data_IF_058995811798
#
_entry.id   IF_058995811798
#
_cell.length_a   1.000
_cell.length_b   1.000
_cell.length_c   1.000
_cell.angle_alpha   90.00
_cell.angle_beta   90.00
_cell.angle_gamma   90.00
#
_symmetry.space_group_name_H-M   'P 1'
#
loop_
_entity.id
_entity.type
_entity.pdbx_description
1 polymer ?
#
# COMPACT_ATOMS: atom_id res chain seq x y z
N UNK A 1 -2.02 -55.67 -61.12
CA UNK A 1 -2.45 -54.70 -59.78
C UNK A 1 -2.06 -54.65 -58.52
N UNK A 2 -0.69 -54.03 -58.41
CA UNK A 2 -0.64 -53.78 -56.90
C UNK A 2 -1.07 -53.13 -55.94
N UNK A 3 -1.88 -53.02 -54.72
CA UNK A 3 -2.60 -52.77 -53.83
C UNK A 3 -1.45 -52.18 -52.58
N UNK A 4 -1.99 -50.58 -52.75
CA UNK A 4 -0.74 -49.87 -51.79
C UNK A 4 -1.64 -49.81 -50.59
N UNK A 5 -1.24 -50.50 -49.58
CA UNK A 5 -1.66 -50.11 -48.08
C UNK A 5 -1.47 -48.95 -47.70
N UNK A 6 -2.13 -48.02 -47.26
CA UNK A 6 -1.65 -46.72 -46.35
C UNK A 6 -2.00 -47.10 -45.13
N UNK A 7 -0.84 -46.74 -44.40
CA UNK A 7 -0.43 -47.00 -42.74
C UNK A 7 -1.46 -45.51 -42.38
N UNK A 8 -2.58 -45.45 -41.55
CA UNK A 8 -3.09 -44.61 -41.29
C UNK A 8 -1.57 -44.02 -39.81
N UNK A 9 -1.04 -43.21 -39.53
CA UNK A 9 -0.60 -42.68 -38.63
C UNK A 9 -1.42 -41.72 -37.88
N UNK A 10 -1.62 -42.06 -36.71
CA UNK A 10 -2.12 -41.34 -36.18
C UNK A 10 -1.32 -40.42 -34.94
N UNK A 11 -1.51 -39.27 -35.69
CA UNK A 11 -0.57 -38.24 -34.31
C UNK A 11 -1.42 -37.67 -33.56
N UNK A 12 -0.83 -38.56 -32.28
CA UNK A 12 -1.66 -37.99 -31.03
C UNK A 12 -1.31 -36.26 -30.75
N UNK A 13 -1.74 -35.18 -30.92
CA UNK A 13 -0.74 -34.00 -30.19
C UNK A 13 -1.67 -34.08 -28.86
N UNK A 14 -0.92 -34.06 -28.24
CA UNK A 14 -0.50 -33.78 -26.48
C UNK A 14 -1.42 -32.49 -26.56
N UNK A 15 -2.20 -32.68 -25.68
CA UNK A 15 -2.61 -30.91 -25.05
C UNK A 15 -1.86 -30.35 -23.88
N UNK A 16 -0.57 -29.82 -24.04
CA UNK A 16 -0.32 -29.53 -22.78
C UNK A 16 -0.61 -28.20 -22.10
N UNK A 17 -1.90 -29.32 -21.07
CA UNK A 17 -2.05 -27.59 -19.73
C UNK A 17 -1.21 -27.34 -19.57
N UNK A 18 -1.50 -25.75 -19.75
CA UNK A 18 -0.47 -24.77 -18.90
C UNK A 18 -1.07 -24.75 -17.50
N UNK A 19 -0.16 -25.38 -17.07
CA UNK A 19 0.44 -25.28 -15.57
C UNK A 19 0.06 -24.25 -15.19
N UNK A 20 -0.24 -23.20 -14.27
CA UNK A 20 -0.09 -21.59 -13.67
C UNK A 20 0.40 -22.50 -12.17
N UNK A 21 1.82 -22.45 -11.89
CA UNK A 21 1.91 -22.20 -10.51
C UNK A 21 1.18 -21.18 -9.92
N UNK A 22 0.39 -22.06 -8.87
CA UNK A 22 -0.01 -20.66 -8.35
C UNK A 22 1.06 -20.26 -7.37
N UNK A 23 1.13 -19.31 -7.31
CA UNK A 23 2.03 -18.40 -6.23
C UNK A 23 1.88 -18.39 -5.14
N UNK A 24 2.67 -18.79 -4.17
CA UNK A 24 2.35 -19.06 -2.76
C UNK A 24 2.57 -17.48 -2.26
N UNK A 25 1.97 -17.61 -1.02
CA UNK A 25 1.86 -16.04 -0.64
C UNK A 25 1.91 -16.33 0.78
N UNK A 26 1.84 -17.36 1.30
CA UNK A 26 1.88 -18.01 2.60
C UNK A 26 1.00 -18.26 3.46
N UNK A 27 0.51 -18.94 4.84
CA UNK A 27 -0.68 -18.99 5.17
C UNK A 27 -0.82 -18.40 6.56
N UNK A 28 -2.01 -17.97 6.79
CA UNK A 28 -2.50 -18.06 8.20
C UNK A 28 -2.75 -19.32 9.07
N UNK A 29 -2.31 -19.05 10.10
CA UNK A 29 -2.09 -20.18 11.21
C UNK A 29 -3.33 -20.39 11.71
N UNK A 30 -4.42 -20.60 11.74
CA UNK A 30 -5.59 -20.24 12.15
C UNK A 30 -6.28 -19.42 11.68
N UNK A 31 -7.64 -19.47 12.78
CA UNK A 31 -8.81 -18.24 12.35
C UNK A 31 -8.16 -17.11 13.65
N UNK A 32 -8.72 -15.78 12.63
CA UNK A 32 -8.59 -14.44 13.75
C UNK A 32 -10.23 -14.47 14.93
N UNK A 33 -9.95 -14.40 15.90
CA UNK A 33 -10.94 -14.79 17.13
C UNK A 33 -10.58 -13.62 17.88
N UNK A 34 -11.77 -12.18 18.44
CA UNK A 34 -11.76 -11.73 19.06
C UNK A 34 -12.55 -10.96 18.88
N UNK A 35 -12.88 -9.61 19.67
CA UNK A 35 -14.18 -8.61 19.73
C UNK A 35 -14.00 -7.37 19.77
N UNK A 36 -15.22 -7.05 19.11
CA UNK A 36 -15.05 -5.22 18.82
C UNK A 36 -15.26 -4.79 20.19
N UNK A 37 -14.52 -3.95 20.91
CA UNK A 37 -14.07 -3.20 21.48
C UNK A 37 -14.57 -2.12 21.44
N UNK A 38 -15.54 -1.31 21.90
CA UNK A 38 -16.01 0.23 21.63
C UNK A 38 -14.88 1.08 22.49
N UNK A 39 -14.15 2.01 21.78
CA UNK A 39 -13.13 3.49 21.71
C UNK A 39 -13.33 4.44 20.75
N UNK A 40 -12.89 5.27 20.95
CA UNK A 40 -12.97 6.21 20.36
C UNK A 40 -11.87 6.74 19.45
N UNK A 41 -11.34 7.25 18.51
CA UNK A 41 -12.77 7.73 17.80
C UNK A 41 -13.45 7.17 17.14
N UNK A 42 -13.21 5.66 17.21
CA UNK A 42 -13.60 4.09 16.61
C UNK A 42 -13.28 3.08 17.34
N UNK A 43 -14.05 1.93 17.15
CA UNK A 43 -13.90 0.52 17.90
C UNK A 43 -12.33 0.10 17.63
N UNK A 44 -12.32 -1.16 18.51
CA UNK A 44 -10.97 -1.72 18.02
C UNK A 44 -10.81 -2.89 18.34
N UNK A 45 -10.40 -3.62 17.16
CA UNK A 45 -10.75 -5.44 17.25
C UNK A 45 -9.69 -5.83 18.29
N UNK A 46 -9.95 -6.77 19.44
CA UNK A 46 -8.99 -7.36 20.71
C UNK A 46 -9.17 -8.31 20.46
N UNK A 47 -8.22 -9.35 20.20
CA UNK A 47 -7.48 -10.50 20.22
C UNK A 47 -7.84 -11.56 21.30
N UNK A 48 -8.61 -12.55 21.17
CA UNK A 48 -8.54 -13.61 22.50
C UNK A 48 -7.52 -14.53 22.23
N UNK A 49 -7.13 -14.76 20.97
CA UNK A 49 -6.28 -15.81 20.97
C UNK A 49 -4.50 -15.30 20.46
N UNK A 50 -3.62 -16.13 20.44
CA UNK A 50 -2.56 -15.96 19.23
C UNK A 50 -2.87 -15.50 17.96
N UNK A 51 -2.54 -14.86 16.68
CA UNK A 51 -2.78 -15.13 15.62
C UNK A 51 -1.72 -15.13 14.80
N UNK A 52 -1.15 -16.07 14.15
CA UNK A 52 -0.14 -16.07 13.20
C UNK A 52 -0.19 -15.94 11.60
N UNK A 53 1.18 -15.78 10.92
CA UNK A 53 0.88 -15.73 9.70
C UNK A 53 2.46 -16.16 9.04
N UNK A 54 2.56 -16.94 8.30
CA UNK A 54 3.63 -18.05 7.91
C UNK A 54 3.62 -17.22 6.35
N UNK A 55 4.92 -16.52 6.12
CA UNK A 55 4.83 -15.79 5.43
C UNK A 55 6.02 -16.19 3.90
N UNK A 56 5.90 -15.87 2.52
CA UNK A 56 6.28 -16.66 1.47
C UNK A 56 8.11 -17.29 1.84
N UNK A 57 8.32 -16.14 2.63
CA UNK A 57 10.08 -16.11 3.07
C UNK A 57 9.80 -16.96 4.39
N UNK A 58 9.52 -17.62 4.77
CA UNK A 58 9.61 -18.66 5.76
C UNK A 58 9.81 -17.91 7.11
N UNK A 59 9.02 -16.56 7.23
CA UNK A 59 9.21 -15.35 8.42
C UNK A 59 7.58 -15.74 9.22
N UNK A 60 7.65 -15.85 10.83
CA UNK A 60 6.50 -16.07 10.92
C UNK A 60 5.82 -14.95 11.57
N UNK A 61 4.87 -14.09 11.43
CA UNK A 61 4.45 -13.09 11.95
C UNK A 61 3.13 -13.70 12.94
N UNK A 62 3.66 -13.35 14.54
CA UNK A 62 2.83 -13.23 15.65
C UNK A 62 2.32 -12.50 16.18
N UNK A 63 0.67 -12.29 16.41
CA UNK A 63 0.18 -11.36 17.59
C UNK A 63 -0.14 -11.62 18.58
N UNK A 64 0.06 -11.67 20.20
CA UNK A 64 -0.37 -11.70 21.33
C UNK A 64 -1.65 -11.92 21.33
N UNK A 65 -2.39 -12.76 22.26
CA UNK A 65 -3.59 -12.31 22.79
C UNK A 65 -3.77 -11.07 23.08
N UNK A 66 -5.37 -10.35 23.61
CA UNK A 66 -5.28 -9.28 24.16
C UNK A 66 -4.70 -8.17 23.96
N UNK A 67 -3.99 -8.17 22.48
CA UNK A 67 -3.85 -7.01 21.64
C UNK A 67 -5.06 -6.59 21.10
N UNK A 68 -5.26 -4.91 21.24
CA UNK A 68 -6.15 -4.49 20.51
C UNK A 68 -5.51 -3.54 19.24
N UNK A 69 -6.04 -4.20 18.09
CA UNK A 69 -5.62 -3.05 16.72
C UNK A 69 -6.91 -2.57 16.34
N UNK A 70 -6.75 -1.23 15.70
CA UNK A 70 -7.18 -0.42 14.88
C UNK A 70 -7.69 -0.15 13.56
N UNK A 71 -7.65 -1.53 12.75
CA UNK A 71 -7.48 -1.80 11.65
C UNK A 71 -7.26 -0.48 10.65
N UNK A 72 -6.17 0.90 11.12
CA UNK A 72 -6.26 2.19 10.82
C UNK A 72 -5.00 2.32 10.38
N UNK A 73 -3.91 1.49 9.97
CA UNK A 73 -2.18 1.78 9.27
C UNK A 73 -2.47 1.87 7.89
N UNK A 74 -3.73 1.87 7.38
CA UNK A 74 -3.71 2.33 5.69
C UNK A 74 -4.56 4.19 6.52
N UNK A 75 -3.91 5.17 5.62
CA UNK A 75 -4.61 6.76 6.53
C UNK A 75 -5.62 6.75 6.27
N UNK A 76 -6.12 7.37 7.23
CA UNK A 76 -7.61 8.05 7.14
C UNK A 76 -8.61 8.10 6.31
N UNK A 77 -7.78 8.98 5.46
CA UNK A 77 -8.17 9.78 4.13
C UNK A 77 -8.28 8.64 2.97
N UNK A 78 -7.78 7.43 2.85
CA UNK A 78 -8.19 6.29 1.93
C UNK A 78 -9.45 5.40 2.57
N UNK A 79 -9.83 5.60 3.35
CA UNK A 79 -10.73 4.59 4.31
C UNK A 79 -11.86 4.70 3.51
N UNK A 80 -12.79 6.11 3.46
CA UNK A 80 -13.93 5.87 2.05
C UNK A 80 -13.84 5.51 0.66
N UNK A 81 -12.23 5.07 0.49
CA UNK A 81 -11.80 4.31 -1.16
C UNK A 81 -11.49 2.71 -0.41
N UNK A 82 -11.11 2.38 0.07
CA UNK A 82 -10.22 1.12 0.67
C UNK A 82 -11.53 0.40 1.12
N UNK A 83 -11.96 0.83 2.14
CA UNK A 83 -12.72 0.14 3.12
C UNK A 83 -12.67 0.84 4.57
N UNK A 84 -13.62 0.28 5.66
CA UNK A 84 -13.59 0.39 6.69
C UNK A 84 -12.72 -0.32 7.39
N UNK A 85 -12.00 -0.23 8.51
CA UNK A 85 -11.25 -0.80 9.56
C UNK A 85 -12.09 -2.08 9.68
N UNK A 86 -11.79 -3.66 9.70
CA UNK A 86 -12.24 -4.56 9.87
C UNK A 86 -13.25 -5.27 9.05
N UNK A 87 -13.58 -4.34 7.96
CA UNK A 87 -14.02 -5.11 7.02
C UNK A 87 -13.43 -5.65 5.45
N UNK A 88 -13.96 -6.95 5.33
CA UNK A 88 -13.13 -7.65 3.81
C UNK A 88 -12.56 -8.42 4.23
N UNK A 89 -11.42 -9.00 2.67
CA UNK A 89 -10.90 -10.03 2.85
C UNK A 89 -9.66 -9.91 3.76
N UNK A 90 -9.27 -8.24 3.69
CA UNK A 90 -7.67 -8.10 3.88
C UNK A 90 -7.75 -7.94 5.59
N UNK A 91 -8.94 -8.14 6.79
CA UNK A 91 -8.99 -7.59 7.92
C UNK A 91 -7.40 -8.53 8.76
N UNK A 92 -7.63 -10.17 8.23
CA UNK A 92 -6.38 -10.68 8.69
C UNK A 92 -5.13 -9.86 8.35
N UNK A 93 -4.79 -9.57 7.10
CA UNK A 93 -3.59 -8.90 6.93
C UNK A 93 -3.99 -7.79 7.70
N UNK A 94 -4.45 -6.51 8.03
CA UNK A 94 -4.44 -5.85 8.82
C UNK A 94 -4.29 -5.64 10.05
N UNK A 95 -4.81 -7.08 10.59
CA UNK A 95 -4.01 -7.35 12.43
C UNK A 95 -2.81 -7.33 12.55
N UNK A 96 -2.22 -8.04 12.05
CA UNK A 96 -0.87 -8.71 11.81
C UNK A 96 0.04 -7.36 11.77
N UNK A 97 -0.15 -6.15 10.37
CA UNK A 97 0.58 -4.85 9.98
C UNK A 97 0.42 -4.15 11.19
N UNK A 98 -0.70 -3.65 11.80
CA UNK A 98 -1.16 -2.89 12.43
C UNK A 98 -0.20 -3.09 13.94
N UNK A 99 -0.38 -4.47 14.06
CA UNK A 99 0.52 -4.98 15.49
C UNK A 99 2.17 -4.33 14.99
N UNK A 100 2.48 -5.12 13.80
CA UNK A 100 3.80 -4.56 13.94
C UNK A 100 4.50 -2.89 13.48
N UNK A 101 3.66 -2.47 12.84
CA UNK A 101 3.54 -0.92 12.71
C UNK A 101 3.58 -0.10 14.45
N UNK A 102 3.31 -0.71 15.28
CA UNK A 102 2.89 -0.24 16.72
C UNK A 102 4.50 -0.66 17.33
N UNK A 103 4.48 -2.21 17.47
CA UNK A 103 5.50 -2.55 18.08
C UNK A 103 6.88 -2.25 17.33
N UNK A 104 7.14 -1.92 16.53
CA UNK A 104 8.26 -1.64 15.25
C UNK A 104 9.32 -2.74 15.28
N UNK A 105 9.43 -3.71 16.11
CA UNK A 105 10.43 -5.17 16.14
C UNK A 105 11.09 -5.52 14.84
N UNK A 106 10.41 -5.36 13.84
CA UNK A 106 10.67 -5.59 12.02
C UNK A 106 10.82 -4.29 11.51
N UNK A 107 11.99 -4.58 10.36
CA UNK A 107 12.07 -2.91 9.35
C UNK A 107 10.63 -2.46 8.80
N UNK A 108 10.05 -1.55 8.98
CA UNK A 108 9.08 -1.10 7.99
C UNK A 108 8.64 -1.57 6.62
N UNK A 109 9.70 -1.91 5.72
CA UNK A 109 10.31 -2.65 4.44
C UNK A 109 9.05 -4.58 4.49
N UNK A 110 9.44 -4.73 5.58
CA UNK A 110 9.15 -6.37 6.10
C UNK A 110 7.59 -6.05 6.38
N UNK A 111 7.32 -5.37 7.37
CA UNK A 111 6.18 -4.97 7.72
C UNK A 111 4.89 -4.89 6.75
N UNK A 112 5.34 -4.01 5.58
CA UNK A 112 4.51 -3.39 5.14
C UNK A 112 4.21 -4.82 3.87
N UNK A 113 5.41 -5.36 3.43
CA UNK A 113 5.30 -6.28 2.65
C UNK A 113 4.96 -7.66 3.14
N UNK A 114 5.09 -7.68 4.37
CA UNK A 114 3.97 -8.94 5.34
C UNK A 114 2.22 -8.61 4.80
N UNK A 115 2.26 -7.29 4.75
CA UNK A 115 0.76 -6.79 4.64
C UNK A 115 0.37 -7.44 3.14
N UNK A 116 0.84 -6.88 2.07
CA UNK A 116 0.89 -7.43 0.72
C UNK A 116 0.65 -8.98 0.93
N UNK A 117 1.54 -10.11 1.06
CA UNK A 117 1.39 -11.23 1.03
C UNK A 117 0.23 -11.78 2.18
N UNK A 118 0.05 -10.91 3.30
CA UNK A 118 -1.16 -11.64 3.92
C UNK A 118 -2.77 -11.36 3.18
N UNK A 119 -2.83 -10.36 2.19
CA UNK A 119 -3.59 -9.80 1.27
C UNK A 119 -3.60 -10.95 0.30
N UNK A 120 -2.86 -11.11 -0.04
CA UNK A 120 -2.43 -12.15 -1.54
C UNK A 120 -3.23 -12.91 -0.79
N UNK A 121 -2.50 -14.45 0.15
CA UNK A 121 -2.55 -15.09 1.03
C UNK A 121 -4.63 -15.52 1.61
N UNK A 122 -4.98 -14.01 1.85
CA UNK A 122 -6.55 -14.38 2.20
C UNK A 122 -7.55 -13.90 1.09
N UNK A 123 -6.50 -14.12 -0.28
CA UNK A 123 -7.90 -14.20 -1.27
C UNK A 123 -7.47 -12.70 -2.36
N UNK A 124 -7.59 -11.71 -1.67
CA UNK A 124 -7.84 -10.17 -1.68
C UNK A 124 -6.73 -10.08 -3.90
N UNK A 125 -7.85 -9.62 -4.67
CA UNK A 125 -7.39 -9.48 -6.05
C UNK A 125 -6.06 -8.68 -5.85
N UNK A 126 -5.08 -9.27 -6.76
CA UNK A 126 -4.23 -9.27 -6.97
C UNK A 126 -3.92 -7.36 -7.47
N UNK A 127 -4.65 -6.84 -8.19
CA UNK A 127 -4.65 -5.17 -8.05
C UNK A 127 -4.64 -4.42 -7.12
N UNK A 128 -5.77 -5.16 -5.98
CA UNK A 128 -6.36 -4.06 -4.74
C UNK A 128 -4.76 -4.68 -3.74
N UNK A 129 -4.66 -5.79 -3.78
CA UNK A 129 -3.43 -6.09 -3.02
C UNK A 129 -2.13 -5.18 -3.16
N UNK A 130 -1.81 -4.66 -4.73
CA UNK A 130 -1.00 -3.75 -4.83
C UNK A 130 -1.44 -2.95 -4.92
N UNK A 131 -2.29 -2.25 -5.17
CA UNK A 131 -2.78 -1.17 -4.87
C UNK A 131 -2.67 -0.78 -3.05
N UNK A 132 -3.24 -1.41 -1.85
CA UNK A 132 -3.10 -0.65 -0.36
C UNK A 132 -1.50 -1.28 -0.06
N UNK A 133 -0.91 -2.10 -0.75
CA UNK A 133 0.72 -2.32 -0.71
C UNK A 133 1.19 -0.74 -1.08
N UNK A 134 1.07 -0.37 -1.72
CA UNK A 134 1.55 0.58 -2.39
C UNK A 134 1.19 1.90 -1.62
N UNK A 135 -0.21 2.26 -1.31
CA UNK A 135 -0.95 2.97 -0.29
C UNK A 135 -0.13 3.28 1.26
N UNK A 136 -0.16 2.10 1.71
CA UNK A 136 0.48 1.84 3.28
C UNK A 136 2.27 2.75 3.28
N UNK A 137 2.78 1.89 1.88
CA UNK A 137 4.34 2.56 1.75
C UNK A 137 4.46 3.65 1.45
N UNK A 138 3.32 4.25 0.73
CA UNK A 138 3.73 6.00 0.70
C UNK A 138 3.50 6.59 1.91
N UNK A 139 1.85 6.60 2.72
CA UNK A 139 1.38 7.25 3.65
C UNK A 139 1.16 6.39 4.92
N UNK A 140 2.08 5.09 5.13
CA UNK A 140 1.66 5.29 6.23
C UNK A 140 2.94 5.31 7.12
N UNK A 141 3.36 4.71 8.65
CA UNK A 141 3.90 4.89 9.22
C UNK A 141 5.86 4.30 8.77
N UNK A 142 6.63 5.02 9.12
CA UNK A 142 7.99 4.60 8.44
C UNK A 142 9.13 4.97 9.48
N UNK A 143 9.73 3.82 9.66
CA UNK A 143 10.93 3.68 10.13
C UNK A 143 11.86 2.94 10.68
N UNK A 144 13.35 2.83 10.60
CA UNK A 144 14.12 2.53 10.38
C UNK A 144 14.99 2.12 11.35
N UNK A 145 15.31 0.47 12.14
CA UNK A 145 15.96 0.40 12.51
C UNK A 145 17.68 0.11 12.62
N UNK A 146 18.71 1.17 13.79
CA UNK A 146 19.47 0.82 13.13
C UNK A 146 20.49 0.76 14.09
N UNK A 147 22.05 -0.22 14.12
CA UNK A 147 22.18 -0.72 14.92
C UNK A 147 23.19 0.53 15.38
N UNK A 148 23.30 0.69 17.11
CA UNK A 148 24.10 1.53 17.25
C UNK A 148 25.70 0.92 18.83
N UNK A 149 26.66 1.04 18.07
CA UNK A 149 27.50 0.78 19.58
C UNK A 149 27.57 1.61 20.47
N UNK A 150 26.77 1.34 21.89
CA UNK A 150 26.96 2.57 23.08
C UNK A 150 27.72 2.22 23.85
N UNK A 151 28.75 2.96 24.83
CA UNK A 151 29.74 2.36 25.57
C UNK A 151 28.99 2.33 27.25
N UNK A 152 28.48 1.35 27.56
CA UNK A 152 27.94 1.00 28.72
C UNK A 152 29.04 0.84 30.01
N UNK A 153 29.21 1.88 30.87
CA UNK A 153 29.88 1.95 31.82
C UNK A 153 29.33 1.39 33.29
N UNK A 154 30.22 0.13 33.45
CA UNK A 154 30.09 -0.58 34.81
C UNK A 154 30.86 -0.22 35.66
N UNK A 155 30.47 0.29 37.09
CA UNK A 155 31.23 0.72 37.96
C UNK A 155 31.12 0.04 39.55
N UNK A 156 32.18 -0.67 39.80
CA UNK A 156 31.85 -1.18 41.09
C UNK A 156 32.96 -0.72 42.23
N UNK A 157 32.34 -0.86 43.61
CA UNK A 157 33.10 -0.57 44.37
C UNK A 157 34.06 -1.35 45.03
N UNK A 158 35.36 -1.07 44.83
CA UNK A 158 36.32 -1.99 45.59
C UNK A 158 37.28 -1.23 47.05
N UNK A 159 37.09 -1.64 48.01
CA UNK A 159 37.76 -0.82 49.17
C UNK A 159 37.57 0.91 49.38
N UNK A 160 36.40 1.11 48.80
CA UNK A 160 35.77 2.32 49.25
C UNK A 160 36.35 2.99 48.13
N UNK A 161 37.11 2.65 47.03
CA UNK A 161 37.14 3.46 45.61
C UNK A 161 36.24 3.33 44.99
N UNK A 162 35.63 3.76 43.58
CA UNK A 162 34.92 3.40 42.21
C UNK A 162 35.93 3.04 41.36
N UNK A 163 35.37 1.77 40.97
CA UNK A 163 36.40 1.52 39.66
C UNK A 163 35.32 1.19 38.29
N UNK A 164 35.47 2.38 37.27
CA UNK A 164 34.68 1.91 36.46
C UNK A 164 35.04 1.13 35.27
N UNK A 165 34.46 0.20 34.10
CA UNK A 165 34.92 -0.69 33.13
C UNK A 165 33.65 0.20 32.12
N UNK A 166 34.42 0.55 31.37
CA UNK A 166 33.87 0.54 29.58
C UNK A 166 33.65 -0.49 28.79
N UNK A 167 32.65 -0.61 28.58
CA UNK A 167 32.14 -2.48 27.69
C UNK A 167 30.64 -1.90 26.24
N UNK A 168 31.33 -2.32 25.07
CA UNK A 168 30.91 -1.67 23.81
C UNK A 168 29.76 -2.70 23.70
N UNK A 169 28.01 -2.16 24.41
CA UNK A 169 27.06 -2.68 23.98
C UNK A 169 26.09 -2.11 22.48
N UNK A 170 25.79 -3.49 21.92
CA UNK A 170 25.18 -3.11 21.19
C UNK A 170 23.65 -3.00 20.75
N UNK A 171 23.11 -1.65 20.28
CA UNK A 171 21.91 -2.08 20.50
C UNK A 171 20.92 -1.02 19.35
N UNK A 172 19.83 -1.77 19.19
CA UNK A 172 19.13 -1.11 18.17
C UNK A 172 18.14 -0.27 18.00
N UNK A 173 18.21 0.58 17.57
CA UNK A 173 17.51 2.07 18.00
C UNK A 173 16.85 2.54 17.09
N UNK A 174 15.52 2.28 17.11
CA UNK A 174 14.40 2.84 16.15
C UNK A 174 14.47 4.31 15.92
N UNK A 175 14.27 4.33 14.43
CA UNK A 175 14.71 5.91 14.00
C UNK A 175 13.14 6.20 13.15
N UNK A 176 12.07 6.90 13.80
CA UNK A 176 10.94 7.09 12.77
C UNK A 176 10.82 8.67 12.16
N UNK A 177 10.34 8.38 10.80
CA UNK A 177 10.06 9.53 9.79
C UNK A 177 9.15 9.87 9.91
N UNK A 178 8.88 11.37 9.47
CA UNK A 178 7.52 11.97 9.58
C UNK A 178 6.75 11.66 8.53
N UNK A 179 5.26 11.49 8.46
CA UNK A 179 4.42 11.08 7.94
C UNK A 179 4.17 11.98 6.68
N UNK A 180 3.10 11.87 5.64
CA UNK A 180 3.13 12.71 4.86
C UNK A 180 1.31 13.50 5.81
N UNK A 181 1.38 14.98 5.51
CA UNK A 181 0.47 15.55 5.95
C UNK A 181 -0.68 15.54 5.41
N UNK A 182 -1.80 14.75 5.59
CA UNK A 182 -2.52 14.56 4.60
C UNK A 182 -4.12 15.50 5.29
N UNK A 183 -3.59 16.23 6.10
CA UNK A 183 -4.36 17.26 6.65
C UNK A 183 -4.14 18.74 6.02
N UNK A 184 -2.97 18.65 5.13
CA UNK A 184 -2.75 20.25 4.07
C UNK A 184 -3.59 19.45 3.43
N UNK A 185 -4.75 20.43 2.54
CA UNK A 185 -5.69 20.43 1.43
C UNK A 185 -4.85 19.95 0.27
N UNK A 186 -3.68 20.83 0.32
CA UNK A 186 -3.07 20.57 -1.35
C UNK A 186 -2.43 19.36 -1.51
N UNK A 187 -1.66 18.80 -0.40
CA UNK A 187 -1.35 17.35 -0.75
C UNK A 187 -2.30 16.40 -0.37
N UNK A 188 -3.61 16.01 -0.01
CA UNK A 188 -4.74 15.29 -0.31
C UNK A 188 -5.14 15.60 -1.19
N UNK A 189 -5.65 16.85 -1.89
CA UNK A 189 -5.79 16.92 -3.14
C UNK A 189 -4.77 15.68 -4.34
N UNK A 190 -3.69 16.04 -4.14
CA UNK A 190 -2.51 15.59 -5.31
C UNK A 190 -2.55 14.05 -4.90
N UNK A 191 -2.59 13.52 -3.11
CA UNK A 191 -2.07 12.27 -3.12
C UNK A 191 -3.61 10.96 -3.40
N UNK A 192 -4.91 12.36 -3.72
CA UNK A 192 -6.01 11.34 -3.66
C UNK A 192 -6.41 11.25 -5.15
N UNK A 193 -5.79 12.01 -6.15
CA UNK A 193 -5.68 12.13 -7.68
C UNK A 193 -4.70 11.49 -8.19
N UNK A 194 -3.49 11.24 -7.39
CA UNK A 194 -2.45 10.02 -7.83
C UNK A 194 -3.12 8.80 -7.33
N UNK A 195 -3.78 8.08 -6.06
CA UNK A 195 -4.01 7.22 -5.60
C UNK A 195 -4.95 6.81 -6.73
N UNK A 196 -5.81 7.16 -7.46
CA UNK A 196 -6.98 6.92 -7.98
C UNK A 196 -6.16 6.91 -9.56
N UNK A 197 -5.34 7.45 -10.26
CA UNK A 197 -4.54 7.09 -11.14
C UNK A 197 -3.83 5.59 -11.25
N UNK A 198 -2.73 5.41 -9.94
CA UNK A 198 -2.43 4.03 -10.02
C UNK A 198 -3.37 2.87 -9.28
N UNK A 199 -4.99 3.45 -8.54
CA UNK A 199 -5.98 2.04 -8.98
C UNK A 199 -6.43 1.77 -10.02
N UNK A 200 -6.41 2.78 -11.03
CA UNK A 200 -6.92 2.49 -12.42
C UNK A 200 -6.20 1.78 -13.40
N UNK A 201 -4.99 2.20 -12.97
CA UNK A 201 -3.63 1.71 -13.67
C UNK A 201 -3.42 0.33 -13.57
N UNK A 202 -3.41 -0.24 -11.99
CA UNK A 202 -3.42 -1.43 -11.35
C UNK A 202 -5.14 -2.08 -12.14
N UNK A 203 -6.24 -1.85 -11.89
CA UNK A 203 -7.48 -1.75 -12.48
C UNK A 203 -7.55 -2.70 -14.09
N UNK A 204 -6.69 -1.78 -14.48
CA UNK A 204 -6.72 -1.93 -16.09
C UNK A 204 -5.71 -3.15 -16.59
N UNK A 205 -4.33 -2.99 -15.82
CA UNK A 205 -3.96 -4.13 -16.32
C UNK A 205 -3.62 -5.26 -15.64
N UNK A 206 -5.10 -5.55 -14.56
CA UNK A 206 -4.60 -6.60 -13.73
C UNK A 206 -3.51 -6.44 -12.86
N UNK A 207 -3.10 -5.75 -12.34
CA UNK A 207 -1.87 -5.85 -11.65
C UNK A 207 -0.70 -5.80 -12.21
N UNK A 208 -0.83 -5.54 -13.66
CA UNK A 208 0.55 -5.33 -14.35
C UNK A 208 1.83 -4.36 -14.60
N UNK A 209 0.70 -2.98 -14.45
CA UNK A 209 1.44 -1.81 -14.63
C UNK A 209 0.52 -1.04 -13.25
N UNK A 210 1.60 -0.38 -12.59
CA UNK A 210 1.52 0.40 -11.31
C UNK A 210 0.94 1.73 -11.57
N UNK A 211 1.80 2.56 -12.82
CA UNK A 211 1.77 4.00 -12.80
C UNK A 211 2.10 4.13 -14.00
N UNK A 212 2.00 5.98 -14.47
CA UNK A 212 2.41 6.26 -15.55
C UNK A 212 2.73 7.65 -15.06
N UNK A 213 4.20 8.05 -15.04
CA UNK A 213 5.18 8.96 -14.44
C UNK A 213 5.27 9.49 -16.24
N UNK A 214 6.10 10.97 -15.71
CA UNK A 214 6.69 11.76 -17.46
C UNK A 214 7.46 11.24 -18.08
N UNK A 215 8.33 9.91 -17.22
CA UNK A 215 9.39 8.97 -17.90
C UNK A 215 8.70 7.79 -18.55
N UNK A 216 7.36 7.07 -18.53
CA UNK A 216 6.84 6.60 -18.91
C UNK A 216 6.29 5.59 -17.67
N UNK A 217 5.73 3.98 -18.59
CA UNK A 217 4.46 3.49 -17.36
C UNK A 217 5.97 2.81 -16.43
N UNK A 218 5.25 2.35 -14.96
CA UNK A 218 6.15 1.80 -14.12
C UNK A 218 5.21 0.40 -14.43
N UNK A 219 6.61 -0.92 -14.04
CA UNK A 219 5.28 -1.98 -13.45
C UNK A 219 5.48 -2.36 -12.62
N UNK A 220 4.56 -2.74 -12.10
CA UNK A 220 3.79 -3.13 -10.71
C UNK A 220 4.55 -4.72 -9.41
N UNK A 221 5.99 -4.80 -10.50
CA UNK A 221 7.00 -5.46 -9.52
C UNK A 221 6.46 -5.19 -8.17
N UNK A 222 6.93 -5.42 -7.24
CA UNK A 222 6.69 -5.33 -5.42
C UNK A 222 8.51 -4.17 -5.26
N UNK A 223 9.13 -4.24 -5.87
CA UNK A 223 10.32 -3.40 -5.27
C UNK A 223 9.94 -2.36 -6.49
N UNK A 224 9.19 -2.55 -7.38
CA UNK A 224 8.62 -0.99 -8.15
C UNK A 224 7.71 0.15 -7.29
N UNK A 225 6.75 -1.18 -6.80
CA UNK A 225 5.93 -0.12 -5.85
C UNK A 225 6.52 0.31 -4.64
N UNK A 226 8.02 -0.76 -4.03
CA UNK A 226 8.16 0.36 -2.58
C UNK A 226 9.24 1.49 -3.16
N UNK A 227 10.08 1.24 -4.71
CA UNK A 227 10.71 2.48 -4.99
C UNK A 227 10.04 3.47 -5.54
N UNK A 228 8.30 3.55 -5.89
CA UNK A 228 7.66 4.28 -6.31
C UNK A 228 6.94 5.10 -5.27
N UNK A 229 6.81 3.97 -4.16
CA UNK A 229 6.20 4.62 -2.31
C UNK A 229 7.29 6.05 -2.18
N UNK A 230 8.37 5.46 -2.11
CA UNK A 230 9.62 6.03 -1.49
C UNK A 230 10.14 7.31 -2.49
N UNK A 231 9.33 7.11 -3.77
CA UNK A 231 9.59 8.89 -4.38
C UNK A 231 8.17 9.77 -3.86
N UNK A 232 7.34 8.59 -3.90
CA UNK A 232 6.00 9.73 -3.78
C UNK A 232 5.80 10.33 -2.41
N UNK A 233 6.23 10.22 -1.49
CA UNK A 233 6.11 9.81 -0.06
C UNK A 233 7.46 11.34 0.15
N UNK A 234 8.51 11.75 -0.26
CA UNK A 234 9.44 12.54 -0.95
C UNK A 234 8.54 13.53 -1.25
N UNK A 235 7.91 13.53 -2.78
CA UNK A 235 7.39 14.42 -3.44
C UNK A 235 6.01 14.94 -2.72
N UNK A 236 5.11 13.94 -1.87
CA UNK A 236 4.14 15.00 -1.02
C UNK A 236 4.46 15.42 0.29
N UNK A 237 5.88 15.08 1.03
CA UNK A 237 5.92 15.55 2.11
C UNK A 237 6.45 17.23 2.12
N UNK A 238 7.46 16.68 0.30
CA UNK A 238 8.31 18.10 0.34
C UNK A 238 7.11 19.17 -0.64
N UNK A 239 6.05 18.82 -0.53
CA UNK A 239 5.38 19.47 -1.71
C UNK A 239 5.74 19.68 -3.06
N UNK A 240 6.99 19.17 -3.43
CA UNK A 240 7.75 19.29 -4.52
C UNK A 240 6.71 19.33 -5.52
N UNK A 241 5.42 18.98 -6.04
CA UNK A 241 4.44 18.86 -7.06
C UNK A 241 3.77 20.36 -7.17
N UNK A 242 4.12 21.04 -6.23
CA UNK A 242 3.96 22.35 -6.67
C UNK A 242 4.84 23.31 -7.41
N UNK A 243 6.44 23.08 -7.56
CA UNK A 243 7.15 23.29 -7.94
C UNK A 243 7.85 22.55 -9.26
N UNK A 244 7.46 21.43 -9.31
CA UNK A 244 7.50 20.52 -10.33
C UNK A 244 6.29 19.24 -10.58
N UNK A 245 5.89 20.21 -10.88
CA UNK A 245 3.82 19.32 -11.16
C UNK A 245 4.23 17.95 -12.55
N UNK A 246 5.30 17.50 -13.06
CA UNK A 246 5.46 16.34 -13.12
C UNK A 246 5.83 15.22 -12.75
N UNK A 247 6.21 15.37 -11.53
CA UNK A 247 6.88 14.65 -10.42
C UNK A 247 5.30 13.71 -10.07
N UNK A 248 4.10 13.94 -10.26
CA UNK A 248 2.83 13.41 -10.28
C UNK A 248 2.55 12.51 -11.30
N UNK A 249 3.26 12.75 -12.48
CA UNK A 249 2.89 12.02 -13.34
C UNK A 249 1.30 12.40 -13.92
N UNK A 250 0.72 10.83 -14.62
CA UNK A 250 -0.96 11.02 -14.87
C UNK A 250 -1.36 10.90 -13.76
N UNK A 251 -2.64 11.59 -13.87
CA UNK A 251 -3.54 11.87 -12.22
C UNK A 251 -5.46 11.37 -13.07
N UNK A 252 -5.80 11.20 -11.90
CA UNK A 252 -7.32 10.78 -12.34
C UNK A 252 -8.20 11.64 -11.14
N UNK A 253 -9.18 11.92 -11.39
CA UNK A 253 -10.07 12.77 -10.60
C UNK A 253 -10.56 11.57 -9.66
N UNK A 254 -10.69 11.94 -8.33
CA UNK A 254 -10.94 10.99 -7.12
C UNK A 254 -12.36 10.35 -7.90
N UNK A 255 -12.51 9.19 -7.24
CA UNK A 255 -14.14 8.98 -7.03
C UNK A 255 -14.26 8.26 -5.50
N UNK A 256 -14.59 8.51 -4.24
CA UNK A 256 -14.75 7.91 -3.23
C UNK A 256 -16.04 7.14 -3.22
N UNK A 257 -16.35 6.55 -4.44
CA UNK A 257 -17.04 5.23 -4.53
C UNK A 257 -16.74 4.20 -3.82
N UNK A 258 -15.08 3.58 -3.24
CA UNK A 258 -14.49 2.69 -3.31
C UNK A 258 -14.07 2.03 -3.99
N UNK A 259 -13.04 1.05 -3.56
CA UNK A 259 -11.74 0.38 -4.56
C UNK A 259 -12.41 -0.67 -5.38
N UNK A 260 -13.78 -1.41 -4.79
CA UNK A 260 -14.83 -1.97 -6.11
C UNK A 260 -15.82 -1.52 -7.16
N UNK A 261 -15.63 -0.05 -7.19
CA UNK A 261 -16.34 0.99 -7.84
C UNK A 261 -15.21 1.71 -8.55
N UNK A 262 -13.76 0.72 -8.25
CA UNK A 262 -12.40 1.46 -9.05
C UNK A 262 -12.63 0.96 -10.64
N UNK A 263 -13.43 2.01 -11.81
CA UNK A 263 -13.38 1.40 -13.12
C UNK A 263 -12.00 1.55 -13.81
N UNK A 264 -11.77 0.81 -14.46
CA UNK A 264 -10.59 0.50 -15.98
C UNK A 264 -9.96 2.27 -16.37
N UNK A 265 -9.49 2.31 -16.74
CA UNK A 265 -9.03 3.38 -17.64
C UNK A 265 -9.86 3.04 -19.14
N UNK A 266 -10.42 4.36 -19.52
CA UNK A 266 -11.27 4.18 -20.87
C UNK A 266 -10.78 3.66 -22.21
N UNK A 267 -11.61 2.62 -22.70
CA UNK A 267 -11.23 1.29 -23.48
C UNK A 267 -10.17 0.49 -23.15
N UNK A 268 -10.34 0.10 -21.69
CA UNK A 268 -9.00 -0.52 -21.28
C UNK A 268 -7.99 -0.28 -21.61
N UNK A 269 -7.29 0.94 -21.82
CA UNK A 269 -6.55 1.00 -22.63
C UNK A 269 -4.96 2.32 -21.25
N UNK A 270 -4.15 1.96 -20.99
CA UNK A 270 -3.29 2.90 -19.83
C UNK A 270 -2.81 4.27 -20.86
N UNK A 271 -3.22 5.47 -20.15
CA UNK A 271 -2.80 6.37 -20.92
C UNK A 271 -1.58 6.71 -20.76
N UNK A 272 -1.46 7.39 -21.75
CA UNK A 272 0.00 7.95 -21.92
C UNK A 272 0.46 9.40 -20.86
N UNK A 273 1.75 9.53 -20.72
CA UNK A 273 1.72 11.24 -19.88
C UNK A 273 1.33 12.48 -21.36
N UNK A 274 2.04 11.77 -21.88
CA UNK A 274 2.33 12.96 -23.07
C UNK A 274 0.58 13.18 -23.65
N UNK A 275 -0.07 12.55 -24.06
CA UNK A 275 -1.24 12.28 -24.11
C UNK A 275 -2.20 13.22 -23.08
N UNK A 276 -1.69 12.83 -22.35
CA UNK A 276 -3.10 13.36 -21.13
C UNK A 276 -2.83 14.75 -21.06
N UNK A 277 -4.33 15.26 -20.92
CA UNK A 277 -4.52 16.55 -21.01
C UNK A 277 -3.88 17.69 -19.79
N UNK A 278 -3.55 18.36 -20.13
CA UNK A 278 -2.72 19.63 -18.69
C UNK A 278 -4.22 20.18 -18.22
N UNK A 279 -3.52 20.44 -16.70
CA UNK A 279 -5.08 21.16 -15.79
C UNK A 279 -5.04 21.97 -16.03
N UNK A 280 -5.49 22.91 -16.69
CA UNK A 280 -5.20 24.63 -17.02
C UNK A 280 -6.88 25.41 -16.71
N UNK A 281 -6.62 26.32 -16.92
CA UNK A 281 -8.51 27.50 -16.86
C UNK A 281 -8.97 27.01 -17.59
N UNK A 282 -8.76 26.70 -18.85
CA UNK A 282 -9.01 26.33 -20.20
C UNK A 282 -9.83 24.80 -20.17
N UNK A 283 -8.93 23.76 -19.85
CA UNK A 283 -9.28 22.55 -19.53
C UNK A 283 -9.83 21.94 -18.24
N UNK A 284 -10.35 23.16 -17.14
CA UNK A 284 -10.43 22.47 -15.60
C UNK A 284 -12.24 22.45 -15.72
N UNK A 285 -12.85 23.01 -16.69
CA UNK A 285 -14.44 22.48 -16.69
C UNK A 285 -14.42 21.02 -17.62
N UNK A 286 -13.26 20.90 -18.37
CA UNK A 286 -13.56 19.85 -20.07
C UNK A 286 -13.37 18.50 -19.12
N UNK A 287 -12.12 18.75 -18.03
CA UNK A 287 -11.96 16.77 -17.61
C UNK A 287 -12.91 16.43 -17.30
N UNK A 288 -13.34 15.17 -17.81
CA UNK A 288 -14.39 14.45 -17.42
C UNK A 288 -14.14 13.02 -16.50
N UNK A 289 -15.13 12.82 -15.73
CA UNK A 289 -15.36 11.56 -14.95
C UNK A 289 -14.52 10.46 -15.82
N UNK A 290 -13.68 9.49 -15.77
CA UNK A 290 -12.76 8.69 -16.28
C UNK A 290 -11.69 9.13 -16.76
N UNK A 291 -11.82 10.38 -17.46
CA UNK A 291 -9.85 11.08 -18.00
C UNK A 291 -8.80 11.23 -17.18
N UNK A 292 -7.89 10.38 -18.01
CA UNK A 292 -6.53 11.16 -17.26
C UNK A 292 -6.03 12.41 -17.81
N UNK A 293 -5.61 12.87 -16.43
CA UNK A 293 -4.84 14.56 -16.77
C UNK A 293 -3.62 14.14 -16.16
N UNK A 294 -2.91 15.87 -16.57
CA UNK A 294 -1.44 16.01 -15.81
C UNK A 294 -1.45 17.30 -15.11
N UNK A 295 -0.49 18.10 -14.54
CA UNK A 295 -0.31 19.29 -14.44
C UNK A 295 0.74 19.43 -15.26
N UNK A 296 0.43 20.86 -15.41
CA UNK A 296 1.86 21.87 -16.25
C UNK A 296 2.05 23.10 -14.68
N UNK A 297 3.08 23.86 -15.38
CA UNK A 297 3.82 24.85 -14.52
C UNK A 297 2.67 25.92 -13.92
N UNK A 298 1.37 25.94 -14.85
CA UNK A 298 0.24 26.71 -14.53
C UNK A 298 -0.69 26.32 -13.54
N UNK A 299 -0.87 25.08 -13.03
CA UNK A 299 -2.11 24.44 -12.67
C UNK A 299 -1.70 24.66 -11.17
N UNK A 300 -1.01 25.91 -10.62
CA UNK A 300 -0.89 25.76 -8.95
C UNK A 300 -2.34 26.72 -8.37
N UNK A 301 -2.74 25.42 -7.92
CA UNK A 301 -3.81 25.75 -7.44
C UNK A 301 -5.20 24.89 -7.78
N UNK A 302 -5.20 24.56 -8.62
CA UNK A 302 -6.22 23.60 -9.68
C UNK A 302 -6.29 22.36 -8.89
N UNK A 303 -5.65 21.62 -8.49
CA UNK A 303 -6.09 20.22 -8.18
C UNK A 303 -6.82 20.17 -6.86
N UNK A 304 -6.77 21.22 -5.74
CA UNK A 304 -8.06 21.37 -4.75
C UNK A 304 -9.16 21.49 -4.90
N UNK A 305 -9.74 22.18 -6.40
CA UNK A 305 -11.13 22.57 -7.16
C UNK A 305 -11.79 21.21 -7.27
N UNK A 306 -10.86 19.95 -7.27
CA UNK A 306 -11.21 19.03 -7.77
C UNK A 306 -11.75 17.88 -7.08
N UNK A 307 -11.63 18.20 -5.64
CA UNK A 307 -11.94 17.39 -4.88
C UNK A 307 -13.26 17.57 -4.02
N UNK A 308 -13.94 16.90 -3.94
CA UNK A 308 -15.14 17.21 -3.16
C UNK A 308 -14.94 16.85 -1.65
N UNK A 309 -14.33 17.86 -0.82
CA UNK A 309 -13.65 17.38 0.62
C UNK A 309 -15.19 16.62 1.44
N UNK A 310 -16.12 17.76 1.10
CA UNK A 310 -17.58 17.29 1.58
C UNK A 310 -17.91 15.73 1.54
N UNK A 311 -17.65 14.98 -0.04
CA UNK A 311 -18.09 13.60 0.16
C UNK A 311 -17.02 12.75 1.18
N UNK A 312 -15.72 13.16 1.52
CA UNK A 312 -14.66 12.88 2.12
C UNK A 312 -15.29 12.24 3.88
N UNK A 313 -15.91 13.27 4.50
CA UNK A 313 -16.35 13.56 5.68
C UNK A 313 -17.39 12.71 6.02
N UNK A 314 -18.17 12.93 4.91
CA UNK A 314 -19.48 11.66 5.50
C UNK A 314 -19.60 10.44 5.40
N UNK A 315 -18.18 9.55 4.52
CA UNK A 315 -18.36 8.53 5.40
C UNK A 315 -17.55 8.21 6.43
N UNK A 316 -16.34 9.01 6.94
CA UNK A 316 -16.43 8.59 8.44
C UNK A 316 -17.65 9.17 9.56
N UNK A 317 -18.59 9.68 9.15
CA UNK A 317 -19.72 10.06 10.09
C UNK A 317 -20.88 8.73 10.10
N UNK A 318 -20.90 7.92 8.98
CA UNK A 318 -21.95 6.58 8.83
C UNK A 318 -21.52 5.47 9.39
N UNK A 319 -20.80 5.73 10.65
CA UNK A 319 -20.31 4.41 10.92
C UNK A 319 -21.24 4.08 12.00
N UNK A 320 -22.74 3.98 11.22
CA UNK A 320 -23.91 3.17 12.03
C UNK A 320 -23.79 1.90 12.09
N UNK A 321 -23.55 1.35 13.57
CA UNK A 321 -23.71 -0.68 13.79
C UNK A 321 -23.23 -1.50 12.87
#
# INVERSE_FOLDING_TARGET
MRVLNFLFLATAMSISSLSHSEEYFGVFLGALKGEIVPAVPRPKFKLSHEFQFDDPNGLVWSVPPEVEVDGASIPQAFWSFIGGPFEGEYVRASVIHDYYCDIKTRTEHDTHRSFYYGMRAAGVEKWKAKFMYWAVETFGPTWTITERVSQKLNCSSVGGQIACTQTPVMSNKLVSFPSVDLGDPDTLAAALSKASAVARSLKTSDGEILDVTAGGQVMAGLDNISNSAENYRKVFYAQSFKTNPESLGVLSQWNAAGLDKVESWDNNVIPQYKSSAPLDFSTVARVREGESFRLDSRSGGLLRDRINFDALDMKTTSGDL
#
